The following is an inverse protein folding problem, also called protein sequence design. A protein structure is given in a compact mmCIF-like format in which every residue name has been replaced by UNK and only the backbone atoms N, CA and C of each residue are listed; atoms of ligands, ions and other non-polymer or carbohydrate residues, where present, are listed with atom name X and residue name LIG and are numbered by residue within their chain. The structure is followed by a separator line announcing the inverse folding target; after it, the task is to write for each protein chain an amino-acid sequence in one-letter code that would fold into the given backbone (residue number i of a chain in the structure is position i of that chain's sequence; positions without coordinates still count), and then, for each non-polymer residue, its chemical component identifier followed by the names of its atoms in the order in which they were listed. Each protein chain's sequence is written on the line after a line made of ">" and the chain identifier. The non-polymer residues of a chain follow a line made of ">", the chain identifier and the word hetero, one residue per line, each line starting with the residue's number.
data_IF_945695232658
#
_entry.id   IF_945695232658
#
_cell.length_a   1.000
_cell.length_b   1.000
_cell.length_c   1.000
_cell.angle_alpha   90.00
_cell.angle_beta   90.00
_cell.angle_gamma   90.00
#
_symmetry.space_group_name_H-M   'P 1'
#
loop_
_entity.id
_entity.type
_entity.pdbx_description
1 polymer ?
#
# COMPACT_ATOMS: atom_id res chain seq x y z
N UNK A 1 -41.45 -30.73 0.30
CA UNK A 1 -41.64 -29.79 1.46
C UNK A 1 -40.39 -30.04 1.96
N UNK A 2 -38.90 -29.66 1.51
CA UNK A 2 -37.80 -29.58 2.51
C UNK A 2 -36.74 -28.70 2.19
N UNK A 3 -36.84 -27.72 2.42
CA UNK A 3 -35.76 -26.29 2.19
C UNK A 3 -34.41 -26.64 3.29
N UNK A 4 -33.09 -26.95 2.94
CA UNK A 4 -32.11 -27.04 3.31
C UNK A 4 -31.51 -25.92 3.08
N UNK A 5 -31.47 -25.22 4.68
CA UNK A 5 -30.41 -24.13 5.43
C UNK A 5 -29.17 -24.29 5.24
N UNK A 6 -28.36 -23.32 3.96
CA UNK A 6 -27.20 -23.68 4.39
C UNK A 6 -26.59 -22.68 5.05
N UNK A 7 -25.92 -22.70 6.59
CA UNK A 7 -25.34 -21.38 7.21
C UNK A 7 -24.05 -21.53 6.81
N UNK A 8 -24.14 -20.12 5.99
CA UNK A 8 -23.11 -19.45 5.53
C UNK A 8 -22.33 -18.71 6.78
N UNK A 9 -21.04 -19.39 7.20
CA UNK A 9 -20.28 -18.63 8.15
C UNK A 9 -19.50 -16.84 8.23
N UNK A 10 -20.39 -16.21 8.30
CA UNK A 10 -20.39 -14.40 8.61
C UNK A 10 -18.84 -14.28 9.07
N UNK A 11 -18.06 -14.71 8.28
CA UNK A 11 -16.31 -13.88 8.77
C UNK A 11 -17.22 -12.43 9.37
N UNK A 12 -17.44 -11.83 10.35
CA UNK A 12 -17.47 -10.36 10.74
C UNK A 12 -16.21 -9.55 10.82
N UNK A 13 -16.36 -9.33 9.28
CA UNK A 13 -14.72 -7.87 9.31
C UNK A 13 -15.19 -6.61 10.43
N UNK A 14 -14.68 -6.96 11.70
CA UNK A 14 -14.96 -5.90 12.49
C UNK A 14 -13.70 -4.68 11.67
N UNK A 15 -14.45 -3.23 11.31
CA UNK A 15 -14.15 -2.60 10.97
C UNK A 15 -13.41 -2.19 12.12
N UNK A 16 -12.06 -1.74 12.43
CA UNK A 16 -11.36 -1.18 13.12
C UNK A 16 -11.72 0.33 13.08
N UNK A 17 -11.96 1.06 14.39
CA UNK A 17 -12.40 2.89 14.48
C UNK A 17 -11.33 3.33 13.23
N UNK A 18 -9.78 3.07 13.77
CA UNK A 18 -8.75 2.98 12.77
C UNK A 18 -9.06 3.86 10.95
N UNK A 19 -9.56 2.71 10.49
CA UNK A 19 -10.02 2.91 9.03
C UNK A 19 -10.72 4.22 8.88
N UNK A 20 -12.10 4.56 9.64
CA UNK A 20 -13.13 5.14 9.20
C UNK A 20 -12.26 6.73 9.53
N UNK A 21 -11.64 6.85 10.80
CA UNK A 21 -11.17 7.77 11.01
C UNK A 21 -9.68 9.04 10.38
N UNK A 22 -9.32 7.82 9.47
CA UNK A 22 -7.95 8.09 8.68
C UNK A 22 -7.60 9.16 8.03
N UNK A 23 -9.32 9.63 7.14
CA UNK A 23 -9.16 10.67 6.68
C UNK A 23 -9.30 11.97 7.53
N UNK A 24 -10.30 12.08 8.64
CA UNK A 24 -10.30 12.84 8.95
C UNK A 24 -9.06 13.74 9.57
N UNK A 25 -8.56 12.46 10.60
CA UNK A 25 -6.90 12.76 11.02
C UNK A 25 -6.02 13.21 10.40
N UNK A 26 -5.81 12.69 8.74
CA UNK A 26 -5.09 13.35 8.00
C UNK A 26 -5.42 14.50 7.52
N UNK A 27 -6.87 14.97 7.29
CA UNK A 27 -6.94 16.14 6.73
C UNK A 27 -6.74 17.12 7.72
N UNK A 28 -7.51 16.80 9.26
CA UNK A 28 -6.92 17.93 10.30
C UNK A 28 -5.68 17.72 10.79
N UNK A 29 -4.64 16.75 10.47
CA UNK A 29 -2.79 16.81 10.17
C UNK A 29 -2.38 17.50 9.16
N UNK A 30 -3.24 17.80 8.54
CA UNK A 30 -3.04 18.69 7.01
C UNK A 30 -2.93 20.14 7.33
N UNK A 31 -4.25 20.62 7.61
CA UNK A 31 -4.98 21.90 8.60
C UNK A 31 -4.01 22.14 9.59
N UNK A 32 -3.81 21.61 10.52
CA UNK A 32 -3.12 22.01 11.90
C UNK A 32 -1.53 22.78 11.32
N UNK A 33 -1.37 21.57 10.39
CA UNK A 33 -0.15 22.04 9.57
C UNK A 33 -0.01 23.05 8.79
N UNK A 34 -0.48 23.41 8.27
CA UNK A 34 -0.82 24.93 6.75
C UNK A 34 -1.36 25.45 8.22
N UNK A 35 -2.08 25.67 8.89
CA UNK A 35 -2.14 26.67 9.67
C UNK A 35 -0.42 27.14 10.58
N UNK A 36 -0.28 25.98 10.82
CA UNK A 36 0.91 26.17 12.18
C UNK A 36 2.11 27.22 10.33
N UNK A 37 2.09 26.59 9.85
CA UNK A 37 2.75 27.47 8.07
C UNK A 37 2.68 28.78 8.19
N UNK A 38 1.25 29.26 8.71
CA UNK A 38 0.68 30.61 8.24
C UNK A 38 1.17 31.29 9.45
N UNK A 39 1.03 30.78 10.75
CA UNK A 39 0.91 31.45 12.05
C UNK A 39 2.11 31.58 12.26
N UNK A 40 3.14 30.85 11.94
CA UNK A 40 5.08 31.70 12.80
C UNK A 40 5.09 32.95 11.57
N UNK A 41 4.85 34.05 12.37
CA UNK A 41 5.52 35.53 12.00
C UNK A 41 6.90 34.93 12.24
N UNK A 42 7.78 34.87 10.96
CA UNK A 42 9.27 35.32 10.51
C UNK A 42 10.51 35.94 11.95
N UNK A 43 11.00 34.65 12.66
CA UNK A 43 12.35 34.64 13.28
C UNK A 43 13.33 33.83 13.17
N UNK A 44 13.24 32.69 11.96
CA UNK A 44 13.80 31.06 12.10
C UNK A 44 14.08 31.04 11.11
N UNK A 45 14.94 31.84 9.84
CA UNK A 45 15.02 31.15 8.75
C UNK A 45 16.74 30.71 8.86
N UNK A 46 16.57 30.42 9.71
CA UNK A 46 18.44 29.79 9.38
C UNK A 46 18.37 28.67 10.62
N UNK A 47 17.69 28.77 11.50
CA UNK A 47 17.36 27.42 12.34
C UNK A 47 16.60 26.28 11.59
N UNK A 48 15.45 26.26 10.68
CA UNK A 48 15.12 25.59 9.46
C UNK A 48 15.12 24.99 8.76
N UNK A 49 16.54 25.56 8.51
CA UNK A 49 17.22 25.59 7.42
C UNK A 49 18.31 24.70 7.60
N UNK A 50 18.67 24.55 9.10
CA UNK A 50 19.78 23.55 9.51
C UNK A 50 19.66 22.38 9.74
N UNK A 51 17.95 22.42 10.38
CA UNK A 51 17.67 20.95 10.83
C UNK A 51 16.95 19.95 9.40
N UNK A 52 16.79 20.53 8.20
CA UNK A 52 16.63 20.41 7.03
C UNK A 52 18.06 20.08 6.38
N UNK A 53 18.89 20.77 6.14
CA UNK A 53 20.26 20.15 6.15
C UNK A 53 20.59 19.26 6.76
N UNK A 54 20.22 19.50 8.33
CA UNK A 54 21.08 18.03 8.87
C UNK A 54 19.96 16.86 8.71
N UNK A 55 18.84 16.67 8.33
CA UNK A 55 18.04 15.69 8.25
C UNK A 55 18.27 14.91 6.68
N UNK A 56 18.21 15.94 5.58
CA UNK A 56 19.08 15.51 4.16
C UNK A 56 20.08 14.84 4.72
N UNK A 57 21.52 15.37 5.36
CA UNK A 57 22.44 14.76 5.51
C UNK A 57 22.66 13.88 6.45
N UNK A 58 21.55 13.30 7.09
CA UNK A 58 21.88 12.44 8.22
C UNK A 58 20.92 11.16 7.13
N UNK A 59 19.94 11.64 6.50
CA UNK A 59 19.35 10.32 5.33
C UNK A 59 20.16 10.15 4.04
N UNK A 60 21.12 11.01 4.10
CA UNK A 60 22.54 11.31 2.96
C UNK A 60 23.57 10.09 3.14
N UNK A 61 23.66 10.20 4.45
CA UNK A 61 24.64 9.37 5.18
C UNK A 61 24.37 8.15 5.72
N UNK A 62 22.90 7.98 6.25
CA UNK A 62 22.35 7.08 6.66
C UNK A 62 22.42 5.86 5.16
N UNK A 63 21.84 6.43 4.17
CA UNK A 63 21.63 5.68 2.80
C UNK A 63 22.86 5.33 2.37
N UNK A 64 24.28 6.24 2.33
CA UNK A 64 25.71 6.09 1.64
C UNK A 64 25.89 4.95 2.65
N UNK A 65 26.22 5.14 3.71
CA UNK A 65 26.42 3.84 4.86
C UNK A 65 26.05 2.83 4.15
N UNK A 66 24.96 2.85 4.50
CA UNK A 66 24.06 1.71 4.46
C UNK A 66 24.45 0.89 2.97
N UNK A 67 23.97 1.50 1.59
CA UNK A 67 24.75 1.07 0.51
C UNK A 67 25.84 0.77 0.88
N UNK A 68 26.71 1.66 0.79
CA UNK A 68 28.54 1.42 1.25
C UNK A 68 28.84 -0.13 1.54
N UNK A 69 28.13 -0.76 2.59
CA UNK A 69 28.28 -1.27 3.57
C UNK A 69 27.38 -2.64 3.00
N UNK A 70 26.70 -2.48 2.05
CA UNK A 70 26.00 -3.73 1.27
C UNK A 70 26.77 -4.28 -0.19
N UNK A 71 27.11 -2.65 -0.53
CA UNK A 71 28.04 -3.15 -1.58
C UNK A 71 29.54 -3.76 -1.15
N UNK A 72 29.87 -3.19 -0.18
CA UNK A 72 31.02 -3.77 0.05
C UNK A 72 30.80 -5.24 0.51
N UNK A 73 29.83 -5.71 1.39
CA UNK A 73 29.06 -6.98 1.91
C UNK A 73 29.15 -8.11 0.80
N UNK A 74 28.43 -7.29 -0.55
CA UNK A 74 28.50 -7.74 -1.84
C UNK A 74 29.82 -8.02 -2.39
N UNK A 75 30.74 -7.51 -2.22
CA UNK A 75 32.59 -7.53 -3.13
C UNK A 75 32.94 -8.03 -2.03
N UNK A 76 32.57 -8.31 -1.05
CA UNK A 76 33.59 -9.00 -0.21
C UNK A 76 33.09 -10.56 -0.33
N UNK A 77 32.16 -10.84 -1.02
CA UNK A 77 31.65 -12.17 -1.19
C UNK A 77 32.13 -12.88 -2.53
N UNK A 78 33.06 -14.43 -1.95
CA UNK A 78 33.35 -15.06 -3.08
C UNK A 78 32.49 -15.83 -3.47
N UNK A 79 32.82 -15.75 -5.01
CA UNK A 79 31.69 -16.66 -6.05
C UNK A 79 30.61 -17.55 -5.51
N UNK A 80 31.07 -18.72 -4.72
CA UNK A 80 29.76 -19.00 -3.73
C UNK A 80 28.78 -18.37 -3.08
N UNK A 81 29.17 -17.00 -2.39
CA UNK A 81 28.44 -16.43 -1.77
C UNK A 81 27.41 -15.25 -2.81
N UNK A 82 27.79 -15.34 -3.56
CA UNK A 82 27.29 -14.68 -4.59
C UNK A 82 26.18 -15.06 -5.07
N UNK A 83 26.71 -16.59 -5.06
CA UNK A 83 25.57 -17.32 -5.93
C UNK A 83 24.47 -17.91 -4.98
N UNK A 84 24.63 -17.88 -3.25
CA UNK A 84 23.60 -18.01 -2.44
C UNK A 84 22.81 -16.13 -2.06
N UNK A 85 23.59 -15.48 -2.08
CA UNK A 85 22.76 -14.03 -2.48
C UNK A 85 21.69 -14.38 -3.85
N UNK A 86 22.44 -14.61 -4.87
CA UNK A 86 21.53 -15.01 -6.29
C UNK A 86 20.12 -15.91 -6.23
N UNK A 87 20.29 -17.10 -5.52
CA UNK A 87 19.38 -18.11 -4.57
C UNK A 87 18.51 -17.15 -3.70
N UNK A 88 18.88 -16.84 -2.99
CA UNK A 88 17.80 -15.99 -2.36
C UNK A 88 17.04 -15.00 -2.52
N UNK A 89 17.44 -14.24 -3.43
CA UNK A 89 16.70 -13.50 -4.43
C UNK A 89 15.59 -13.72 -5.42
N UNK A 90 16.10 -15.23 -5.89
CA UNK A 90 15.16 -15.76 -7.07
C UNK A 90 14.30 -16.51 -5.94
N UNK A 91 14.89 -16.83 -5.28
CA UNK A 91 13.29 -17.31 -3.80
C UNK A 91 12.46 -16.51 -3.15
N UNK A 92 13.00 -14.91 -3.23
CA UNK A 92 12.10 -14.42 -2.87
C UNK A 92 11.45 -13.80 -3.82
N UNK A 93 11.99 -13.61 -4.92
CA UNK A 93 10.96 -13.37 -6.31
C UNK A 93 9.75 -14.71 -6.52
N UNK A 94 10.34 -15.27 -6.50
CA UNK A 94 9.26 -16.56 -6.31
C UNK A 94 8.12 -16.92 -5.55
N UNK A 95 8.38 -16.16 -4.18
CA UNK A 95 7.93 -16.10 -3.27
C UNK A 95 6.65 -15.04 -3.59
N UNK A 96 7.49 -14.18 -3.74
CA UNK A 96 6.45 -12.70 -4.36
C UNK A 96 5.60 -12.68 -5.25
N UNK A 97 6.20 -13.74 -6.13
CA UNK A 97 5.12 -13.91 -7.55
C UNK A 97 4.01 -14.64 -7.13
N UNK A 98 4.09 -15.69 -6.38
CA UNK A 98 3.19 -16.76 -5.99
C UNK A 98 2.35 -15.54 -4.60
N UNK A 99 2.51 -14.76 -4.02
CA UNK A 99 1.66 -13.87 -3.06
C UNK A 99 0.67 -12.62 -4.41
N UNK A 100 2.10 -12.26 -5.26
CA UNK A 100 0.97 -11.61 -5.98
C UNK A 100 -0.15 -12.49 -7.01
N UNK A 101 0.31 -13.92 -7.29
CA UNK A 101 -0.83 -14.29 -8.44
C UNK A 101 -1.58 -15.01 -7.25
N UNK A 102 -1.67 -15.27 -5.64
CA UNK A 102 -3.08 -15.23 -4.80
C UNK A 102 -3.65 -14.18 -4.88
N UNK A 103 -3.30 -13.31 -4.56
CA UNK A 103 -3.74 -11.62 -4.03
C UNK A 103 -4.66 -11.43 -5.74
N UNK A 104 -4.27 -11.36 -6.62
CA UNK A 104 -4.92 -11.37 -7.96
C UNK A 104 -6.27 -11.80 -8.12
N UNK A 105 -5.82 -13.74 -7.71
CA UNK A 105 -6.86 -14.31 -7.83
C UNK A 105 -8.00 -14.03 -6.89
N UNK A 106 -8.00 -13.58 -5.73
CA UNK A 106 -8.61 -13.45 -4.60
C UNK A 106 -9.77 -12.21 -4.73
N UNK A 107 -8.55 -11.31 -5.39
CA UNK A 107 -9.58 -10.00 -5.40
C UNK A 107 -10.33 -9.90 -7.53
N UNK A 108 -10.17 -10.87 -7.88
CA UNK A 108 -10.69 -10.82 -9.20
C UNK A 108 -12.04 -10.45 -9.36
N UNK A 109 -12.89 -11.73 -8.49
CA UNK A 109 -14.15 -12.07 -8.66
C UNK A 109 -14.64 -11.09 -7.74
N UNK A 110 -15.24 -9.89 -8.15
CA UNK A 110 -16.80 -8.97 -7.98
C UNK A 110 -18.13 -8.59 -9.04
N UNK A 111 -18.67 -9.61 -9.19
CA UNK A 111 -19.74 -9.19 -9.84
C UNK A 111 -20.79 -8.53 -9.53
N UNK A 112 -20.99 -8.94 -8.20
CA UNK A 112 -22.43 -8.01 -7.39
C UNK A 112 -21.95 -7.75 -5.89
N UNK A 113 -22.99 -7.10 -5.15
CA UNK A 113 -22.44 -6.49 -3.88
C UNK A 113 -22.80 -7.79 -2.90
N UNK A 114 -21.86 -8.05 -2.52
CA UNK A 114 -21.65 -9.26 -1.29
C UNK A 114 -23.07 -9.24 -0.35
N UNK A 115 -22.93 -7.52 0.13
CA UNK A 115 -24.22 -7.63 1.14
C UNK A 115 -25.40 -7.20 0.75
N UNK A 116 -26.23 -7.27 -0.51
CA UNK A 116 -27.34 -6.56 -1.24
C UNK A 116 -27.86 -7.59 -2.68
N UNK A 117 -26.64 -7.88 -2.83
CA UNK A 117 -26.80 -8.49 -4.48
C UNK A 117 -26.90 -7.46 -5.95
N UNK A 118 -26.74 -5.87 -5.40
CA UNK A 118 -27.10 -5.04 -6.29
C UNK A 118 -25.85 -4.84 -6.81
N UNK A 119 -26.08 -3.78 -8.46
CA UNK A 119 -25.08 -3.74 -9.27
C UNK A 119 -24.17 -2.64 -8.52
N UNK A 120 -22.58 -2.83 -8.87
CA UNK A 120 -21.56 -2.03 -8.39
C UNK A 120 -21.32 -1.18 -9.48
N UNK A 121 -21.20 0.29 -9.22
CA UNK A 121 -20.60 1.53 -10.10
C UNK A 121 -19.30 1.59 -10.01
N UNK A 122 -18.57 1.78 -10.99
CA UNK A 122 -17.00 1.86 -11.22
C UNK A 122 -17.20 3.53 -9.96
N UNK A 123 -15.86 3.77 -9.57
CA UNK A 123 -15.33 4.88 -9.02
C UNK A 123 -13.71 5.44 -9.50
N UNK A 124 -13.66 6.30 -8.91
CA UNK A 124 -12.04 7.07 -9.36
C UNK A 124 -11.20 6.60 -8.44
N UNK A 125 -9.98 5.61 -9.46
CA UNK A 125 -9.03 5.24 -8.27
C UNK A 125 -7.80 6.42 -7.36
N UNK A 126 -7.94 6.17 -5.91
CA UNK A 126 -7.09 6.95 -5.24
C UNK A 126 -5.57 6.93 -5.49
N UNK A 127 -4.91 7.63 -5.04
CA UNK A 127 -3.61 7.74 -5.24
C UNK A 127 -2.55 5.80 -4.39
N UNK A 128 -3.28 5.79 -4.23
CA UNK A 128 -2.76 4.33 -3.25
C UNK A 128 -3.32 2.78 -4.18
N UNK A 129 -4.20 3.36 -4.74
CA UNK A 129 -4.55 1.32 -5.68
C UNK A 129 -3.95 2.13 -6.78
N UNK A 130 -2.84 3.26 -7.45
CA UNK A 130 -2.43 3.38 -8.39
C UNK A 130 -1.26 3.03 -8.43
N UNK A 131 -0.53 3.02 -7.28
CA UNK A 131 0.78 2.74 -6.30
C UNK A 131 0.62 1.52 -5.97
N UNK A 132 -0.14 0.66 -5.88
CA UNK A 132 -0.46 -0.76 -5.38
C UNK A 132 -0.62 -1.79 -7.09
N UNK A 133 -1.10 -1.08 -8.21
CA UNK A 133 -1.22 -1.39 -9.47
C UNK A 133 0.23 -1.23 -10.18
N UNK A 134 0.79 -0.37 -9.48
CA UNK A 134 2.48 -0.16 -10.52
C UNK A 134 3.79 -1.44 -9.48
N UNK A 135 2.72 -1.68 -7.61
CA UNK A 135 3.77 -2.38 -7.44
C UNK A 135 3.39 -3.48 -7.74
N UNK A 136 2.51 -4.25 -8.02
CA UNK A 136 1.59 -5.74 -8.28
C UNK A 136 1.64 -5.83 -9.70
N UNK A 137 2.12 -5.03 -10.61
CA UNK A 137 1.76 -4.88 -11.97
C UNK A 137 -0.10 -5.85 -12.28
N UNK A 138 -0.77 -4.59 -11.66
CA UNK A 138 -2.11 -5.20 -12.06
C UNK A 138 -2.86 -4.11 -11.60
N UNK A 139 -4.19 -4.41 -12.78
CA UNK A 139 -4.98 -3.57 -13.22
C UNK A 139 -5.95 -3.01 -11.98
N UNK A 140 -5.92 -2.43 -10.97
CA UNK A 140 -6.81 -2.27 -10.17
C UNK A 140 -8.13 -1.20 -10.32
N UNK A 141 -9.47 -1.91 -10.22
CA UNK A 141 -9.92 -1.47 -10.49
C UNK A 141 -11.06 -0.82 -9.24
N UNK A 142 -11.79 -0.16 -9.17
CA UNK A 142 -12.61 0.42 -7.78
C UNK A 142 -13.59 0.68 -7.98
N UNK A 143 -15.08 -0.19 -6.81
CA UNK A 143 -16.49 0.16 -7.12
C UNK A 143 -16.82 0.10 -5.90
N UNK A 144 -18.07 1.24 -6.00
CA UNK A 144 -18.84 1.07 -4.71
C UNK A 144 -20.76 0.67 -5.53
N UNK A 145 -21.20 -0.06 -4.08
CA UNK A 145 -22.05 -0.45 -4.06
C UNK A 145 -23.52 0.74 -4.70
N UNK A 146 -24.33 0.38 -5.13
CA UNK A 146 -25.30 1.58 -5.60
C UNK A 146 -26.39 1.69 -4.75
N UNK A 147 -26.77 0.96 -4.27
CA UNK A 147 -27.98 0.69 -3.10
C UNK A 147 -27.16 0.79 -1.28
N UNK A 148 -25.95 0.42 -0.90
CA UNK A 148 -25.30 0.23 0.38
C UNK A 148 -24.08 1.11 0.01
N UNK A 149 -22.76 1.31 1.45
CA UNK A 149 -22.24 2.14 1.60
C UNK A 149 -20.45 0.89 1.18
N UNK A 150 -21.03 -0.28 0.73
CA UNK A 150 -20.51 -1.21 0.30
C UNK A 150 -19.40 -0.67 -0.96
N UNK A 151 -17.58 -0.59 -0.53
CA UNK A 151 -16.37 -0.66 -1.34
C UNK A 151 -15.78 -1.55 -1.72
N UNK A 152 -15.20 -2.20 -3.02
CA UNK A 152 -14.65 -3.18 -2.99
C UNK A 152 -13.08 -2.90 -4.10
N UNK A 153 -12.62 -3.81 -4.30
CA UNK A 153 -10.88 -3.50 -5.21
C UNK A 153 -11.50 -4.81 -6.15
N UNK A 154 -11.38 -4.53 -7.89
CA UNK A 154 -10.61 -5.67 -8.46
C UNK A 154 -9.69 -5.74 -8.81
N UNK A 155 -8.87 -6.59 -8.85
CA UNK A 155 -7.46 -6.62 -9.10
C UNK A 155 -7.54 -7.87 -10.48
N UNK A 156 -7.34 -7.31 -11.91
CA UNK A 156 -7.17 -8.21 -12.76
C UNK A 156 -5.54 -7.53 -13.49
N UNK A 157 -5.21 -8.94 -13.94
CA UNK A 157 -3.53 -9.06 -14.49
C UNK A 157 -3.52 -7.82 -15.69
N UNK A 158 -2.21 -7.08 -15.28
CA UNK A 158 -1.73 -5.91 -16.21
C UNK A 158 -1.82 -6.78 -17.98
N UNK A 159 -2.84 -7.14 -19.08
CA UNK A 159 -2.54 -7.25 -20.66
C UNK A 159 -1.66 -5.80 -20.56
N UNK A 160 -0.46 -5.92 -21.12
CA UNK A 160 0.32 -5.78 -21.64
C UNK A 160 0.33 -5.29 -23.08
#
# INVERSE_FOLDING_TARGET
>A
MATRKHHHHHHRHRNTFWQEFRFEITVTLLLVTGVALLVEQFEIRRTVWGWIQTGVRFLNRFFRNFFQDFFNFLLSLRLSNTIGVILILIAFFMIFNRFRKKMIVRYSVLYSCPQCGSELARIHRTFYHKVLGLFFWANIRHYKCKKCDYKGIKMDWKQS
#
